data_IF_292526094156
#
_entry.id   IF_292526094156
#
_cell.length_a   1.000
_cell.length_b   1.000
_cell.length_c   1.000
_cell.angle_alpha   90.00
_cell.angle_beta   90.00
_cell.angle_gamma   90.00
#
_symmetry.space_group_name_H-M   'P 1'
#
loop_
_entity.id
_entity.type
_entity.pdbx_description
1 polymer ?
#
# COMPACT_ATOMS: atom_id res chain seq x y z
N UNK A 1 13.89 -12.15 14.50
CA UNK A 1 12.69 -11.93 15.69
C UNK A 1 12.36 -10.95 16.15
N UNK A 2 11.75 -10.35 16.42
CA UNK A 2 11.66 -8.49 17.03
C UNK A 2 11.22 -8.90 18.40
N UNK A 3 12.42 -8.76 19.67
CA UNK A 3 12.47 -9.28 20.53
C UNK A 3 10.81 -8.23 21.47
N UNK A 4 10.85 -7.00 20.85
CA UNK A 4 10.11 -5.97 21.83
C UNK A 4 8.51 -5.63 21.37
N UNK A 5 8.45 -4.83 22.41
CA UNK A 5 6.50 -4.19 21.95
C UNK A 5 6.79 -3.22 20.76
N UNK A 6 5.67 -2.96 20.25
CA UNK A 6 5.75 -1.77 19.20
C UNK A 6 4.91 -1.18 19.66
N UNK A 7 4.71 -0.87 21.14
CA UNK A 7 4.13 -0.22 22.70
C UNK A 7 5.02 0.65 23.10
N UNK A 8 5.29 1.88 22.45
CA UNK A 8 6.70 2.67 22.68
C UNK A 8 6.51 3.80 23.75
N UNK A 9 6.04 4.47 24.89
CA UNK A 9 5.23 5.20 25.42
C UNK A 9 5.95 6.78 25.09
N UNK A 10 5.81 8.09 24.67
CA UNK A 10 6.55 9.14 24.70
C UNK A 10 7.33 8.44 23.73
N UNK A 11 7.69 8.02 22.82
CA UNK A 11 8.63 7.98 21.67
C UNK A 11 8.75 9.00 20.72
N UNK A 12 7.56 9.82 20.12
CA UNK A 12 7.31 11.42 19.86
C UNK A 12 8.23 12.69 20.26
N UNK A 13 8.35 12.35 21.83
CA UNK A 13 9.04 13.22 22.76
C UNK A 13 10.48 13.39 22.68
N UNK A 14 10.85 11.83 22.59
CA UNK A 14 12.49 11.32 22.33
C UNK A 14 12.95 12.23 21.07
N UNK A 15 14.46 13.05 21.14
CA UNK A 15 15.17 13.43 20.12
C UNK A 15 15.25 12.37 18.86
N UNK A 16 15.51 12.81 17.83
CA UNK A 16 15.54 11.90 16.52
C UNK A 16 16.76 10.71 16.92
N UNK A 17 17.97 11.31 17.11
CA UNK A 17 19.80 10.07 17.79
C UNK A 17 18.16 9.08 18.97
N UNK A 18 17.67 9.32 19.63
CA UNK A 18 17.21 8.47 20.52
C UNK A 18 15.98 7.43 20.22
N UNK A 19 15.22 7.99 19.45
CA UNK A 19 14.13 7.10 18.20
C UNK A 19 14.93 6.64 17.35
N UNK A 20 16.42 6.66 16.89
CA UNK A 20 17.08 5.81 16.07
C UNK A 20 17.82 4.55 16.42
N UNK A 21 18.44 4.98 17.69
CA UNK A 21 18.55 3.80 19.02
C UNK A 21 17.60 2.78 19.51
N UNK A 22 16.42 3.22 19.59
CA UNK A 22 15.51 2.25 19.90
C UNK A 22 15.14 1.50 18.57
N UNK A 23 14.44 1.83 17.70
CA UNK A 23 14.57 1.25 16.54
C UNK A 23 15.87 0.18 15.90
N UNK A 24 17.18 0.77 16.20
CA UNK A 24 18.43 -0.17 15.99
C UNK A 24 17.81 -1.71 16.97
N UNK A 25 17.84 -1.38 18.12
CA UNK A 25 17.85 -2.58 19.03
C UNK A 25 16.59 -3.00 18.65
N UNK A 26 15.29 -2.59 18.73
CA UNK A 26 14.12 -3.28 18.24
C UNK A 26 14.34 -4.37 16.78
N UNK A 27 15.10 -3.83 15.49
CA UNK A 27 15.12 -4.69 14.63
C UNK A 27 16.27 -5.11 14.36
N UNK A 28 17.85 -5.05 15.29
CA UNK A 28 18.87 -5.66 14.68
C UNK A 28 19.50 -4.43 13.36
N UNK A 29 19.32 -3.39 13.53
CA UNK A 29 19.65 -2.40 12.73
C UNK A 29 21.09 -2.54 12.69
N UNK A 30 21.93 -2.16 10.90
CA UNK A 30 23.53 -2.11 11.25
C UNK A 30 23.83 -0.70 11.17
N UNK A 31 24.88 -0.87 10.96
CA UNK A 31 25.52 1.12 11.12
C UNK A 31 25.43 1.55 9.88
N UNK A 32 25.41 0.50 8.21
CA UNK A 32 24.95 0.83 7.15
C UNK A 32 23.22 1.54 7.04
N UNK A 33 21.96 0.80 8.17
CA UNK A 33 20.74 1.42 7.58
C UNK A 33 21.03 2.09 8.05
N UNK A 34 21.60 2.76 9.63
CA UNK A 34 21.73 4.02 10.83
C UNK A 34 22.24 5.19 9.56
N UNK A 35 23.03 4.98 8.21
CA UNK A 35 23.37 5.61 7.55
C UNK A 35 22.30 5.94 6.58
N UNK A 36 21.36 5.09 6.28
CA UNK A 36 20.73 5.16 5.34
C UNK A 36 19.34 6.39 5.35
N UNK A 37 19.29 6.27 7.14
CA UNK A 37 18.17 7.07 7.28
C UNK A 37 18.44 8.90 6.99
N UNK A 38 19.68 8.94 7.05
CA UNK A 38 20.76 10.46 7.12
C UNK A 38 20.36 10.85 5.56
N UNK A 39 20.50 9.93 4.59
CA UNK A 39 20.82 10.35 3.54
C UNK A 39 19.39 10.51 2.44
N UNK A 40 18.33 9.91 3.42
CA UNK A 40 16.58 9.97 2.66
C UNK A 40 16.46 8.76 2.05
N UNK A 41 17.35 7.83 2.17
CA UNK A 41 17.17 6.23 1.52
C UNK A 41 17.61 5.89 0.57
N UNK A 42 17.52 6.92 -0.55
CA UNK A 42 18.56 6.41 -1.80
C UNK A 42 19.17 8.61 -1.89
N UNK A 43 20.50 8.08 -2.79
CA UNK A 43 21.82 9.06 -3.29
C UNK A 43 21.33 9.35 -4.82
N UNK A 44 21.74 10.58 -5.39
CA UNK A 44 21.86 11.13 -6.43
C UNK A 44 22.31 10.02 -7.32
N UNK A 45 23.53 9.49 -7.04
CA UNK A 45 24.19 8.42 -8.10
C UNK A 45 23.06 7.29 -8.19
N UNK A 46 22.45 6.95 -7.54
CA UNK A 46 20.96 6.07 -7.46
C UNK A 46 19.88 6.25 -8.10
N UNK A 47 19.72 7.67 -7.92
CA UNK A 47 18.28 8.09 -8.90
C UNK A 47 18.96 8.28 -10.27
N UNK A 48 19.84 8.59 -10.32
CA UNK A 48 20.01 8.71 -11.78
C UNK A 48 20.35 7.58 -12.60
N UNK A 49 20.45 6.44 -12.22
CA UNK A 49 20.40 5.05 -12.52
C UNK A 49 19.23 4.71 -12.52
N UNK A 50 18.14 5.27 -11.98
CA UNK A 50 16.80 4.52 -11.55
C UNK A 50 15.35 5.62 -12.47
N UNK A 51 16.19 6.78 -12.35
CA UNK A 51 15.07 7.54 -13.46
C UNK A 51 15.87 8.31 -14.14
N UNK A 52 15.18 8.55 -15.31
CA UNK A 52 16.09 9.21 -16.69
C UNK A 52 15.80 10.78 -16.12
N UNK A 53 16.72 11.86 -16.11
CA UNK A 53 16.77 12.97 -16.09
C UNK A 53 17.09 13.24 -14.92
N UNK A 54 16.94 12.80 -13.70
CA UNK A 54 17.26 12.86 -12.40
C UNK A 54 18.23 13.71 -12.34
N UNK A 55 17.80 14.95 -11.36
CA UNK A 55 18.12 16.30 -10.81
C UNK A 55 19.17 16.20 -9.65
N UNK A 56 18.30 15.41 -8.83
CA UNK A 56 18.45 15.38 -7.26
C UNK A 56 17.57 13.89 -6.71
N UNK A 57 17.24 14.16 -5.59
CA UNK A 57 16.32 13.00 -4.13
C UNK A 57 14.92 14.46 -4.00
N UNK A 58 14.35 14.11 -4.07
CA UNK A 58 13.09 14.22 -3.69
C UNK A 58 12.28 13.54 -2.22
N UNK A 59 12.72 13.83 -1.35
CA UNK A 59 13.05 13.47 0.05
C UNK A 59 11.41 13.68 0.52
N UNK A 60 10.59 12.14 1.25
CA UNK A 60 9.61 12.50 2.19
C UNK A 60 9.95 11.88 3.51
N UNK A 61 9.50 12.47 4.72
CA UNK A 61 9.48 12.31 6.01
C UNK A 61 8.96 10.84 6.22
N UNK A 62 10.04 9.99 7.44
CA UNK A 62 9.53 8.55 7.15
C UNK A 62 9.47 8.61 8.74
N UNK A 63 8.54 8.04 8.67
CA UNK A 63 8.28 8.14 10.51
C UNK A 63 7.92 6.70 10.87
N UNK A 64 7.68 6.27 12.26
CA UNK A 64 7.05 4.78 12.63
C UNK A 64 5.39 4.75 13.09
N UNK A 65 4.71 4.22 12.73
CA UNK A 65 3.73 3.57 13.49
C UNK A 65 3.40 2.96 14.33
N UNK A 66 3.55 3.48 15.44
CA UNK A 66 3.40 2.76 16.73
C UNK A 66 1.81 1.76 17.01
N UNK A 67 2.00 0.94 18.29
CA UNK A 67 1.13 0.02 18.77
C UNK A 67 0.34 -0.50 17.64
N UNK A 68 1.21 -1.24 16.70
CA UNK A 68 0.11 -2.40 15.88
C UNK A 68 0.92 -3.68 16.49
N UNK A 69 -0.49 -4.40 16.52
CA UNK A 69 -0.68 -5.61 16.70
C UNK A 69 -1.57 -6.36 15.75
N UNK A 70 -0.84 -7.44 14.68
CA UNK A 70 -1.36 -7.71 13.84
C UNK A 70 -1.40 -9.35 13.91
N UNK A 71 -1.78 -10.33 13.77
CA UNK A 71 -2.01 -11.38 14.13
C UNK A 71 -1.29 -11.86 15.26
N UNK A 72 -1.58 -10.87 16.95
CA UNK A 72 -1.11 -11.38 17.71
C UNK A 72 0.50 -11.12 18.04
N UNK A 73 1.15 -10.42 16.42
CA UNK A 73 2.64 -9.94 16.48
C UNK A 73 2.36 -8.89 16.75
N UNK A 74 3.59 -7.98 17.24
CA UNK A 74 4.18 -6.22 17.54
C UNK A 74 4.89 -6.48 16.15
N UNK A 75 4.01 -5.14 15.69
CA UNK A 75 4.74 -4.49 14.45
C UNK A 75 4.87 -3.16 14.18
N UNK A 76 6.09 -2.86 14.19
CA UNK A 76 6.69 -1.25 14.17
C UNK A 76 6.19 -1.17 12.63
N UNK A 77 5.71 0.42 12.45
CA UNK A 77 5.14 0.34 10.95
C UNK A 77 5.74 1.97 10.12
N UNK A 78 6.84 1.69 9.09
CA UNK A 78 7.41 2.74 8.63
C UNK A 78 6.75 2.88 7.71
N UNK A 79 6.08 4.53 7.70
CA UNK A 79 5.39 5.21 6.89
C UNK A 79 6.27 6.62 6.45
N UNK A 80 6.03 6.63 4.97
CA UNK A 80 6.99 7.83 4.40
C UNK A 80 5.18 8.62 4.09
N UNK A 81 5.57 9.72 4.41
CA UNK A 81 4.06 10.59 4.05
C UNK A 81 4.37 12.24 4.27
N UNK A 82 3.54 12.77 3.46
CA UNK A 82 4.53 14.59 3.62
C UNK A 82 3.47 15.27 4.85
N UNK A 83 1.76 14.82 4.76
CA UNK A 83 0.73 14.83 5.38
C UNK A 83 1.70 15.12 6.82
N UNK A 84 0.83 15.87 7.86
CA UNK A 84 0.97 15.90 9.30
C UNK A 84 -0.04 15.52 9.87
N UNK A 85 0.29 14.63 11.22
CA UNK A 85 -0.74 13.69 11.64
C UNK A 85 -0.95 12.35 11.22
N UNK A 86 -0.85 11.89 9.92
CA UNK A 86 -1.06 10.52 9.62
C UNK A 86 -0.45 9.71 10.79
N UNK A 87 0.85 9.52 10.61
CA UNK A 87 1.52 8.61 11.54
C UNK A 87 0.85 8.64 12.96
N UNK A 88 1.04 9.56 13.50
CA UNK A 88 0.09 9.84 14.95
C UNK A 88 -1.50 9.23 15.61
N UNK A 89 -1.91 9.61 13.74
CA UNK A 89 -3.50 9.12 14.12
C UNK A 89 -3.54 7.57 14.16
N UNK A 90 -2.74 7.10 13.14
CA UNK A 90 -2.85 5.43 12.73
C UNK A 90 -2.34 5.22 14.27
N UNK A 91 -1.31 5.27 14.74
CA UNK A 91 -0.62 4.89 15.89
C UNK A 91 -1.44 5.32 16.83
N UNK A 92 -2.42 6.27 16.76
CA UNK A 92 -3.12 5.81 18.38
C UNK A 92 -5.01 5.10 18.03
N UNK A 93 -4.95 5.19 16.54
CA UNK A 93 -6.43 4.28 16.36
C UNK A 93 -5.26 2.60 16.42
N UNK A 94 -4.34 2.21 16.58
CA UNK A 94 -3.93 1.26 16.24
C UNK A 94 -3.63 0.38 18.35
N UNK A 95 -3.09 1.83 18.74
CA UNK A 95 -3.16 2.22 20.24
C UNK A 95 -4.62 1.19 20.94
N UNK A 96 -5.94 1.75 20.35
CA UNK A 96 -7.19 1.68 20.76
C UNK A 96 -7.60 -0.02 20.11
N UNK A 97 -7.18 -0.22 19.00
CA UNK A 97 -7.20 -1.92 18.48
C UNK A 97 -6.96 -2.52 19.06
N UNK A 98 -5.44 -2.54 19.31
CA UNK A 98 -4.87 -3.26 20.73
C UNK A 98 -5.38 -3.78 22.03
N UNK A 99 -6.43 -2.74 22.63
CA UNK A 99 -6.84 -2.99 24.01
C UNK A 99 -8.27 -3.89 23.32
N UNK A 100 -8.73 -4.10 22.10
CA UNK A 100 -9.29 -5.39 21.26
C UNK A 100 -8.43 -6.44 20.96
N UNK A 101 -7.75 -6.96 21.03
CA UNK A 101 -6.55 -7.99 20.71
C UNK A 101 -5.80 -7.69 20.06
N UNK A 102 -5.75 -6.21 18.97
CA UNK A 102 -4.91 -6.14 17.63
C UNK A 102 -5.92 -6.09 16.31
N UNK A 103 -5.32 -6.35 15.03
CA UNK A 103 -5.85 -6.71 14.06
C UNK A 103 -5.86 -7.62 13.71
N UNK A 104 -7.17 -8.52 13.24
CA UNK A 104 -6.93 -10.07 12.38
C UNK A 104 -6.87 -9.72 11.17
N UNK A 105 -5.86 -9.92 9.92
CA UNK A 105 -6.27 -10.27 8.84
C UNK A 105 -5.82 -11.11 8.25
N UNK A 106 -5.94 -11.33 7.08
CA UNK A 106 -5.48 -12.15 6.15
C UNK A 106 -5.01 -11.55 4.61
N UNK A 107 -4.59 -12.34 3.72
CA UNK A 107 -4.43 -12.03 2.34
C UNK A 107 -4.40 -13.11 1.63
N UNK A 108 -5.20 -13.26 -0.12
CA UNK A 108 -5.30 -13.83 -1.07
C UNK A 108 -3.88 -14.15 -1.44
N UNK A 109 -3.72 -15.64 -2.01
CA UNK A 109 -2.35 -16.03 -2.54
C UNK A 109 -2.01 -14.59 -3.81
N UNK A 110 -0.90 -14.42 -3.78
CA UNK A 110 -0.36 -13.07 -4.99
C UNK A 110 -0.28 -13.62 -6.55
N UNK A 111 -1.74 -13.49 -6.86
CA UNK A 111 -2.35 -13.38 -7.79
C UNK A 111 -2.33 -12.53 -8.76
N UNK A 112 -1.74 -12.02 -10.01
CA UNK A 112 -1.63 -11.03 -10.74
C UNK A 112 -2.45 -11.38 -11.84
N UNK A 113 -3.13 -10.59 -12.86
CA UNK A 113 -3.38 -11.01 -14.32
C UNK A 113 -3.19 -10.03 -15.17
N UNK A 114 -3.43 -11.27 -15.95
CA UNK A 114 -2.61 -10.87 -17.74
C UNK A 114 -4.05 -10.35 -18.57
N UNK A 115 -3.82 -9.07 -19.12
CA UNK A 115 -5.40 -9.19 -20.23
C UNK A 115 -4.71 -9.36 -21.13
N UNK A 116 -5.06 -10.10 -21.82
CA UNK A 116 -5.06 -9.77 -23.64
C UNK A 116 -6.20 -9.44 -24.82
N UNK A 117 -6.09 -9.06 -25.38
CA UNK A 117 -7.16 -8.47 -25.93
C UNK A 117 -7.46 -8.52 -27.38
N UNK A 118 -8.19 -9.35 -28.01
CA UNK A 118 -8.23 -9.98 -29.37
C UNK A 118 -9.43 -9.39 -30.04
N UNK A 119 -9.19 -8.63 -30.97
CA UNK A 119 -9.98 -7.39 -32.06
C UNK A 119 -10.65 -8.21 -33.13
N UNK A 120 -11.25 -7.87 -33.48
CA UNK A 120 -11.53 -8.24 -35.19
C UNK A 120 -12.40 -9.87 -35.00
N UNK A 121 -13.02 -10.15 -34.31
CA UNK A 121 -13.59 -11.38 -33.89
C UNK A 121 -15.31 -11.33 -33.99
N UNK A 122 -15.59 -12.50 -35.09
CA UNK A 122 -16.91 -12.66 -36.24
C UNK A 122 -17.73 -12.50 -34.91
N UNK A 123 -17.41 -14.14 -34.53
CA UNK A 123 -18.40 -14.64 -33.42
C UNK A 123 -17.21 -15.08 -32.34
N UNK A 124 -17.53 -13.98 -31.06
CA UNK A 124 -16.73 -13.96 -29.67
C UNK A 124 -17.51 -15.41 -29.03
N UNK A 125 -18.23 -15.93 -29.10
CA UNK A 125 -18.53 -17.36 -28.59
C UNK A 125 -18.23 -18.30 -29.09
N UNK A 126 -18.18 -18.05 -30.27
CA UNK A 126 -17.43 -19.57 -30.58
C UNK A 126 -16.05 -19.34 -30.63
N UNK A 127 -15.42 -18.01 -30.68
CA UNK A 127 -13.70 -17.84 -30.36
C UNK A 127 -13.52 -18.10 -28.70
N UNK A 128 -14.50 -17.85 -27.74
CA UNK A 128 -14.28 -18.17 -26.45
C UNK A 128 -13.81 -19.74 -26.36
N UNK A 129 -14.89 -20.67 -27.09
CA UNK A 129 -14.74 -21.83 -26.84
C UNK A 129 -13.68 -22.57 -27.52
N UNK A 130 -13.02 -22.04 -28.35
CA UNK A 130 -11.72 -22.30 -29.06
C UNK A 130 -10.46 -22.23 -27.77
N UNK A 131 -10.51 -21.22 -27.58
CA UNK A 131 -9.45 -20.61 -26.55
C UNK A 131 -9.46 -21.36 -25.61
N UNK A 132 -10.86 -21.38 -24.78
CA UNK A 132 -11.11 -22.49 -23.51
C UNK A 132 -10.81 -23.63 -23.86
N UNK A 133 -11.06 -24.58 -25.03
CA UNK A 133 -10.46 -25.73 -25.38
C UNK A 133 -8.71 -26.22 -25.60
N UNK A 134 -8.17 -24.95 -25.42
CA UNK A 134 -6.85 -24.75 -25.89
C UNK A 134 -5.91 -24.46 -24.48
N UNK A 135 -6.66 -24.37 -23.24
CA UNK A 135 -6.65 -23.82 -21.88
C UNK A 135 -5.36 -24.23 -21.32
N UNK A 136 -5.38 -25.70 -21.59
CA UNK A 136 -4.24 -26.72 -20.78
C UNK A 136 -2.67 -25.86 -21.37
N UNK A 137 -2.77 -25.93 -22.97
CA UNK A 137 -1.78 -25.81 -24.04
C UNK A 137 -1.49 -24.29 -23.23
N UNK A 138 -2.30 -23.16 -23.76
CA UNK A 138 -1.90 -22.04 -23.41
C UNK A 138 -0.96 -21.27 -21.64
N UNK A 139 -1.67 -22.27 -20.71
CA UNK A 139 -1.33 -21.95 -19.29
C UNK A 139 0.08 -22.98 -19.47
N UNK A 140 0.52 -24.07 -19.91
CA UNK A 140 1.76 -24.49 -19.88
C UNK A 140 2.83 -23.69 -20.69
N UNK A 141 2.28 -22.96 -22.18
CA UNK A 141 3.41 -21.65 -22.88
C UNK A 141 3.55 -20.57 -21.68
N UNK A 142 2.39 -20.37 -20.85
CA UNK A 142 2.42 -18.98 -20.31
C UNK A 142 3.55 -19.33 -19.01
N UNK A 143 3.20 -20.43 -18.72
CA UNK A 143 4.21 -21.07 -17.72
C UNK A 143 5.75 -21.19 -17.89
N UNK A 144 5.51 -21.90 -19.07
CA UNK A 144 7.06 -21.90 -19.49
C UNK A 144 7.87 -20.54 -19.98
N UNK A 145 7.16 -19.75 -19.57
CA UNK A 145 7.73 -18.10 -20.22
C UNK A 145 8.36 -18.09 -18.86
N UNK A 146 8.00 -18.11 -17.39
CA UNK A 146 8.68 -17.52 -16.53
C UNK A 146 9.42 -18.96 -15.50
N UNK A 147 10.52 -19.34 -15.97
CA UNK A 147 10.85 -20.72 -15.55
C UNK A 147 11.52 -20.36 -14.46
N UNK A 148 12.16 -19.22 -13.37
CA UNK A 148 12.66 -18.94 -12.49
C UNK A 148 11.45 -18.94 -11.69
N UNK A 149 10.50 -18.11 -12.04
CA UNK A 149 9.46 -18.03 -11.27
C UNK A 149 8.72 -19.59 -11.21
N UNK A 150 8.55 -20.23 -11.72
CA UNK A 150 7.92 -21.63 -11.64
C UNK A 150 8.97 -22.21 -10.85
N UNK A 151 10.63 -22.51 -10.98
CA UNK A 151 11.19 -23.13 -9.88
C UNK A 151 11.02 -22.55 -8.57
N UNK A 152 9.97 -21.33 -8.09
CA UNK A 152 9.93 -20.83 -7.06
C UNK A 152 8.45 -21.39 -6.61
N UNK A 153 7.80 -22.44 -7.26
CA UNK A 153 6.60 -22.96 -7.56
C UNK A 153 5.51 -21.69 -8.08
N UNK A 154 5.87 -20.86 -8.28
CA UNK A 154 4.86 -19.67 -9.11
C UNK A 154 4.45 -19.71 -10.32
N UNK A 155 3.70 -19.39 -11.15
CA UNK A 155 3.15 -19.53 -12.67
C UNK A 155 2.48 -19.03 -12.89
N UNK A 156 1.33 -19.62 -14.03
CA UNK A 156 -0.09 -19.33 -14.49
C UNK A 156 -0.53 -20.61 -13.62
N UNK A 157 -1.72 -20.08 -13.46
CA UNK A 157 -2.65 -20.73 -12.60
C UNK A 157 -4.04 -21.00 -13.10
N UNK A 158 -4.51 -20.35 -13.84
CA UNK A 158 -5.73 -20.42 -14.25
C UNK A 158 -6.38 -19.49 -15.49
N UNK A 159 -6.75 -19.90 -16.58
CA UNK A 159 -7.06 -18.97 -17.75
C UNK A 159 -8.60 -18.97 -18.01
N UNK A 160 -9.33 -17.50 -17.88
CA UNK A 160 -10.74 -16.76 -17.98
C UNK A 160 -10.74 -16.42 -19.41
N UNK A 161 -11.79 -16.37 -19.91
CA UNK A 161 -12.15 -16.18 -21.18
C UNK A 161 -13.61 -14.99 -21.48
N UNK A 162 -13.44 -13.99 -21.27
CA UNK A 162 -14.42 -13.19 -21.84
C UNK A 162 -14.94 -12.84 -22.72
N UNK A 163 -16.10 -11.80 -23.68
CA UNK A 163 -16.69 -11.64 -24.92
C UNK A 163 -17.21 -10.59 -24.42
N UNK A 164 -16.73 -9.29 -25.60
CA UNK A 164 -17.20 -8.42 -25.18
C UNK A 164 -17.58 -7.90 -27.07
N UNK A 165 -18.67 -7.34 -27.53
CA UNK A 165 -18.86 -6.91 -28.90
C UNK A 165 -18.01 -6.50 -29.87
N UNK A 166 -17.83 -7.86 -30.93
CA UNK A 166 -16.41 -8.14 -31.71
C UNK A 166 -15.20 -8.41 -31.32
N UNK A 167 -14.96 -8.32 -29.88
CA UNK A 167 -13.74 -8.85 -29.22
C UNK A 167 -14.08 -10.05 -28.24
N UNK A 168 -13.06 -10.62 -27.74
CA UNK A 168 -12.17 -11.71 -26.90
C UNK A 168 -11.58 -11.01 -25.90
N UNK A 169 -11.41 -11.01 -24.26
CA UNK A 169 -10.54 -10.73 -23.40
C UNK A 169 -10.29 -12.11 -22.86
N UNK A 170 -9.02 -12.29 -22.91
CA UNK A 170 -8.30 -13.34 -22.33
C UNK A 170 -7.76 -13.45 -21.02
N UNK A 171 -8.02 -13.51 -19.81
CA UNK A 171 -7.45 -13.34 -18.80
C UNK A 171 -6.39 -14.56 -18.29
N UNK A 172 -5.04 -14.76 -18.35
CA UNK A 172 -4.13 -15.31 -17.41
C UNK A 172 -3.89 -14.97 -16.06
N UNK A 173 -4.48 -15.93 -14.84
CA UNK A 173 -4.06 -15.63 -13.58
C UNK A 173 -2.79 -16.02 -13.18
N UNK A 174 -1.65 -15.18 -12.49
CA UNK A 174 -0.39 -15.85 -12.40
C UNK A 174 0.14 -15.40 -10.84
N UNK A 175 0.28 -16.36 -10.42
CA UNK A 175 0.88 -16.45 -8.92
C UNK A 175 2.13 -15.92 -8.92
N UNK A 176 2.73 -14.87 -8.40
CA UNK A 176 4.08 -13.92 -8.74
C UNK A 176 4.51 -14.17 -7.22
N UNK A 177 4.41 -14.55 -6.51
CA UNK A 177 5.07 -14.61 -5.30
C UNK A 177 5.22 -13.89 -4.33
N UNK A 178 6.34 -13.24 -4.45
CA UNK A 178 6.76 -12.25 -3.22
C UNK A 178 7.23 -11.41 -4.11
N UNK A 179 7.27 -11.39 -5.69
CA UNK A 179 7.09 -10.25 -6.36
C UNK A 179 6.00 -9.68 -6.44
N UNK A 180 5.58 -8.26 -6.64
CA UNK A 180 4.63 -7.46 -7.27
C UNK A 180 3.99 -8.24 -8.24
N UNK A 181 4.73 -8.18 -9.70
CA UNK A 181 4.45 -9.34 -10.47
C UNK A 181 4.33 -8.14 -12.40
N UNK A 182 4.56 -7.02 -12.36
CA UNK A 182 3.71 -6.34 -13.01
C UNK A 182 4.48 -6.62 -14.75
N UNK A 183 5.93 -7.17 -14.90
CA UNK A 183 7.14 -7.02 -15.62
C UNK A 183 6.68 -8.61 -15.96
N UNK A 184 6.29 -9.53 -15.47
CA UNK A 184 6.22 -11.14 -15.43
C UNK A 184 4.55 -11.17 -16.00
N UNK A 185 4.24 -10.65 -15.54
CA UNK A 185 2.82 -10.10 -15.88
C UNK A 185 2.32 -10.07 -17.53
N UNK A 186 3.12 -8.95 -18.03
CA UNK A 186 3.62 -8.70 -18.96
C UNK A 186 3.91 -9.35 -19.99
N UNK A 187 4.87 -9.89 -19.92
CA UNK A 187 5.99 -10.99 -20.59
C UNK A 187 5.19 -12.09 -20.78
N UNK A 188 4.34 -12.44 -19.90
CA UNK A 188 3.22 -13.63 -20.23
C UNK A 188 2.20 -13.12 -21.23
N UNK A 189 1.36 -12.01 -21.23
CA UNK A 189 0.68 -11.92 -22.29
C UNK A 189 1.04 -10.87 -23.35
N UNK A 190 2.24 -10.80 -23.40
CA UNK A 190 3.25 -10.43 -24.84
C UNK A 190 3.06 -11.78 -25.76
N UNK A 191 3.34 -12.52 -25.00
CA UNK A 191 4.06 -14.30 -25.18
C UNK A 191 2.97 -15.33 -26.20
N UNK A 192 1.71 -14.79 -25.27
CA UNK A 192 1.17 -15.70 -25.61
C UNK A 192 -0.17 -14.78 -26.94
N UNK A 193 -0.27 -13.58 -26.88
CA UNK A 193 -0.99 -12.68 -27.85
C UNK A 193 -1.45 -13.22 -29.19
N UNK A 194 -0.02 -13.27 -30.15
CA UNK A 194 -0.09 -14.59 -31.50
C UNK A 194 -1.34 -15.35 -31.22
N UNK A 195 -0.78 -16.27 -30.47
CA UNK A 195 -1.00 -17.78 -30.12
C UNK A 195 -2.65 -17.69 -29.93
N UNK A 196 -3.13 -16.68 -29.21
CA UNK A 196 -4.82 -16.44 -29.02
C UNK A 196 -5.49 -15.98 -29.52
N UNK A 197 -4.63 -14.94 -30.59
CA UNK A 197 -5.24 -14.44 -31.73
C UNK A 197 -5.87 -15.56 -32.87
N UNK A 198 -4.97 -16.61 -33.14
CA UNK A 198 -4.84 -17.15 -33.98
C UNK A 198 -5.67 -18.22 -33.51
N UNK A 199 -6.18 -18.60 -32.57
CA UNK A 199 -7.40 -19.22 -31.64
C UNK A 199 -8.47 -19.00 -31.97
N UNK A 200 -8.64 -17.10 -31.41
CA UNK A 200 -9.74 -16.44 -31.77
C UNK A 200 -10.24 -16.42 -32.85
N UNK A 201 -9.26 -16.27 -33.77
CA UNK A 201 -9.31 -15.94 -35.44
C UNK A 201 -9.99 -14.59 -35.64
N UNK A 202 -8.68 -13.71 -34.80
CA UNK A 202 -9.10 -12.15 -34.56
C UNK A 202 -7.65 -12.03 -34.78
N UNK A 203 -7.30 -10.83 -33.95
CA UNK A 203 -6.33 -9.74 -34.14
C UNK A 203 -5.18 -9.81 -32.66
N UNK A 204 -4.43 -9.60 -32.60
CA UNK A 204 -4.09 -9.41 -31.21
C UNK A 204 -4.13 -7.72 -30.89
N UNK A 205 -4.95 -7.52 -30.17
CA UNK A 205 -4.89 -6.14 -29.09
C UNK A 205 -4.08 -5.63 -28.55
N UNK A 206 -4.11 -5.40 -27.22
CA UNK A 206 -3.35 -4.98 -25.93
C UNK A 206 -2.96 -6.41 -25.17
N UNK A 207 -1.68 -6.92 -25.15
CA UNK A 207 -1.70 -7.68 -23.66
C UNK A 207 -0.89 -7.21 -23.20
N UNK A 208 -1.59 -6.85 -21.80
CA UNK A 208 -1.26 -5.92 -20.67
C UNK A 208 -2.08 -6.63 -19.70
N UNK A 209 -1.43 -6.24 -18.30
CA UNK A 209 -1.37 -5.83 -16.34
C UNK A 209 -2.95 -5.36 -17.00
N UNK A 210 -3.46 -5.97 -15.72
CA UNK A 210 -4.87 -5.06 -15.05
C UNK A 210 -3.81 -4.87 -13.23
N UNK A 211 -4.51 -3.45 -13.25
CA UNK A 211 -4.59 -3.07 -11.77
C UNK A 211 -5.71 -2.92 -11.12
N UNK A 212 -6.44 -3.68 -11.54
CA UNK A 212 -7.85 -4.28 -11.07
C UNK A 212 -7.21 -5.65 -10.36
N UNK A 213 -6.63 -5.41 -9.03
CA UNK A 213 -6.12 -7.14 -9.00
C UNK A 213 -6.78 -7.89 -7.67
N UNK A 214 -8.54 -7.88 -8.61
CA UNK A 214 -9.57 -8.65 -7.42
C UNK A 214 -9.14 -9.70 -7.33
N UNK A 215 -8.12 -10.53 -7.71
CA UNK A 215 -7.66 -12.08 -7.09
C UNK A 215 -6.32 -11.72 -5.84
N UNK A 216 -6.40 -10.47 -5.63
CA UNK A 216 -5.37 -10.43 -4.56
C UNK A 216 -6.03 -9.10 -4.02
N UNK A 217 -6.38 -9.69 -3.14
CA UNK A 217 -6.79 -8.97 -1.46
C UNK A 217 -6.54 -9.27 -0.45
N UNK A 218 -6.19 -7.90 0.00
CA UNK A 218 -6.50 -8.21 1.84
C UNK A 218 -7.44 -7.51 2.64
N UNK A 219 -7.86 -8.74 3.87
CA UNK A 219 -8.75 -8.55 4.54
C UNK A 219 -8.40 -7.85 6.15
N UNK A 220 -8.93 -7.05 6.74
CA UNK A 220 -8.28 -6.89 7.93
C UNK A 220 -9.75 -6.59 8.64
N UNK A 221 -9.78 -7.18 10.12
CA UNK A 221 -10.69 -6.35 10.82
C UNK A 221 -10.17 -6.50 12.24
N UNK A 222 -10.74 -5.64 12.80
CA UNK A 222 -10.61 -4.96 13.88
C UNK A 222 -11.51 -4.58 14.89
N UNK A 223 -11.46 -4.98 16.34
CA UNK A 223 -12.79 -4.92 17.73
C UNK A 223 -12.14 -3.76 18.29
N UNK A 224 -12.61 -2.91 18.77
CA UNK A 224 -12.31 -1.91 19.23
C UNK A 224 -13.22 -1.62 20.87
N UNK A 225 -13.13 -1.80 21.87
CA UNK A 225 -13.71 -1.99 23.30
C UNK A 225 -14.54 -0.23 23.69
N UNK A 226 -15.48 -0.25 23.58
CA UNK A 226 -16.12 1.25 23.61
C UNK A 226 -15.49 1.79 24.55
N UNK A 227 -14.92 1.38 25.37
CA UNK A 227 -14.31 2.39 26.76
C UNK A 227 -12.90 2.46 26.21
N UNK A 228 -12.00 2.14 25.21
CA UNK A 228 -11.03 2.55 24.56
C UNK A 228 -10.67 3.66 23.36
N UNK A 229 -12.29 4.02 23.22
CA UNK A 229 -13.12 4.99 21.99
C UNK A 229 -13.02 6.48 23.02
N UNK A 230 -13.28 6.50 23.95
CA UNK A 230 -13.50 8.07 24.97
C UNK A 230 -12.63 8.74 25.29
N UNK A 231 -13.23 10.12 25.00
CA UNK A 231 -12.39 11.00 25.49
C UNK A 231 -12.21 11.84 27.19
N UNK A 232 -12.01 12.98 26.82
CA UNK A 232 -12.42 13.72 28.17
C UNK A 232 -14.01 14.33 27.98
N UNK A 233 -14.49 14.57 26.99
CA UNK A 233 -15.58 15.23 26.89
C UNK A 233 -16.53 14.29 25.92
N UNK A 234 -16.24 13.08 25.67
CA UNK A 234 -17.21 12.23 24.90
C UNK A 234 -17.14 10.64 25.54
N UNK A 235 -18.09 10.03 26.07
CA UNK A 235 -17.80 8.92 26.48
C UNK A 235 -18.52 8.15 25.26
N UNK A 236 -17.45 6.50 25.82
CA UNK A 236 -17.28 5.58 24.39
C UNK A 236 -18.26 5.23 23.46
N UNK A 237 -19.40 4.83 24.27
CA UNK A 237 -20.74 4.28 23.22
C UNK A 237 -21.14 5.46 22.51
N UNK A 238 -21.17 6.81 23.03
CA UNK A 238 -21.68 8.17 22.09
C UNK A 238 -20.23 8.27 20.73
N UNK A 239 -19.03 8.04 21.13
CA UNK A 239 -18.36 7.66 19.90
C UNK A 239 -18.12 6.97 19.22
N UNK A 240 -18.29 5.70 19.62
CA UNK A 240 -18.97 4.32 18.77
C UNK A 240 -20.01 4.66 17.69
N UNK A 241 -21.24 4.85 18.16
CA UNK A 241 -22.22 5.18 17.55
C UNK A 241 -21.78 6.04 16.53
N UNK A 242 -21.56 7.22 16.82
CA UNK A 242 -21.19 8.23 16.17
C UNK A 242 -20.11 7.84 14.87
N UNK A 243 -18.96 6.87 14.86
CA UNK A 243 -18.35 6.46 14.36
C UNK A 243 -19.36 5.40 13.38
N UNK A 244 -20.19 4.63 13.18
CA UNK A 244 -21.24 3.92 12.87
C UNK A 244 -21.92 4.61 12.08
N UNK A 245 -22.72 5.85 12.60
CA UNK A 245 -22.85 6.95 11.67
C UNK A 245 -22.23 7.45 10.03
N UNK A 246 -21.00 7.59 10.84
CA UNK A 246 -20.37 8.28 9.48
C UNK A 246 -19.54 6.84 8.20
N UNK A 247 -19.49 5.65 9.27
CA UNK A 247 -19.56 4.74 8.34
C UNK A 247 -20.79 4.44 7.54
N UNK A 248 -22.09 4.47 7.82
CA UNK A 248 -23.15 4.73 6.74
C UNK A 248 -23.30 5.44 6.21
N UNK A 249 -22.86 7.03 6.31
CA UNK A 249 -23.34 8.13 5.58
C UNK A 249 -22.11 7.76 4.14
N UNK A 250 -20.76 6.79 4.38
CA UNK A 250 -19.97 6.91 3.67
C UNK A 250 -20.60 5.22 2.56
N UNK A 251 -21.23 4.58 3.14
CA UNK A 251 -22.33 3.61 2.28
C UNK A 251 -22.89 4.27 1.73
N UNK A 252 -23.98 5.22 1.72
CA UNK A 252 -25.06 5.42 1.66
C UNK A 252 -24.68 6.50 0.23
N UNK A 253 -23.51 7.40 0.35
CA UNK A 253 -23.62 8.90 -0.37
C UNK A 253 -21.95 8.10 -1.23
N UNK A 254 -21.36 8.45 -2.46
CA UNK A 254 -20.41 8.31 -2.96
C UNK A 254 -19.65 9.56 -2.86
N UNK A 255 -19.72 10.22 -2.57
CA UNK A 255 -19.32 11.93 -2.05
C UNK A 255 -18.66 11.50 -1.17
N UNK A 256 -19.51 11.06 0.45
CA UNK A 256 -18.83 10.61 1.21
C UNK A 256 -17.09 9.30 1.50
N UNK A 257 -17.95 8.13 0.64
CA UNK A 257 -16.56 7.45 0.14
C UNK A 257 -15.69 8.05 -0.23
N UNK A 258 -15.50 8.94 -1.07
CA UNK A 258 -14.78 9.18 -1.85
C UNK A 258 -13.69 9.84 -0.45
N UNK A 259 -13.76 10.60 0.43
CA UNK A 259 -13.00 10.91 1.12
C UNK A 259 -12.70 9.95 2.22
N UNK A 260 -13.77 9.01 2.66
CA UNK A 260 -13.28 7.83 3.11
C UNK A 260 -12.38 6.98 3.41
N UNK A 261 -12.61 6.85 1.80
CA UNK A 261 -11.00 5.66 1.35
C UNK A 261 -10.01 6.70 1.14
N UNK A 262 -9.73 7.87 0.93
CA UNK A 262 -8.94 8.49 0.73
C UNK A 262 -8.13 8.85 2.28
N UNK A 263 -9.04 8.81 3.36
CA UNK A 263 -8.56 8.22 4.70
C UNK A 263 -7.98 7.06 5.05
N UNK A 264 -8.37 5.99 4.12
CA UNK A 264 -7.80 4.68 4.22
C UNK A 264 -6.19 4.75 3.33
N UNK A 265 -6.34 5.89 2.23
CA UNK A 265 -5.25 5.45 1.52
C UNK A 265 -4.03 5.92 2.05
N UNK A 266 -4.03 7.09 2.92
CA UNK A 266 -3.55 8.04 3.57
C UNK A 266 -2.66 6.68 4.46
N UNK A 267 -3.34 5.90 5.10
CA UNK A 267 -1.97 4.75 5.59
C UNK A 267 -1.53 3.81 4.78
N UNK A 268 -1.97 3.57 3.93
CA UNK A 268 -2.08 2.93 2.56
C UNK A 268 -0.75 3.24 1.96
N UNK A 269 -0.77 4.37 1.50
CA UNK A 269 0.39 4.77 0.63
C UNK A 269 1.51 5.19 1.41
N UNK A 270 1.16 5.51 2.38
CA UNK A 270 2.30 5.88 3.74
C UNK A 270 3.19 4.52 3.53
N UNK A 271 2.54 3.42 3.87
CA UNK A 271 3.03 2.03 4.32
C UNK A 271 4.16 1.85 2.64
N UNK A 272 3.14 2.06 1.35
CA UNK A 272 3.25 1.17 0.33
C UNK A 272 4.71 2.17 -0.55
N UNK A 273 4.96 3.41 -0.09
CA UNK A 273 5.95 4.18 -0.52
C UNK A 273 6.70 3.89 0.57
N UNK A 274 6.93 3.74 1.67
CA UNK A 274 8.32 3.21 2.56
C UNK A 274 9.14 2.16 2.19
N UNK A 275 8.20 1.54 1.42
CA UNK A 275 8.59 -0.07 1.00
C UNK A 275 8.85 0.19 -0.48
N UNK A 276 8.58 0.98 -1.06
CA UNK A 276 9.09 1.00 -2.16
C UNK A 276 8.53 0.01 -3.56
N UNK A 277 6.92 0.18 -2.76
CA UNK A 277 6.10 -0.51 -3.81
C UNK A 277 5.33 0.63 -4.68
N UNK A 278 4.75 -0.24 -5.70
CA UNK A 278 3.43 0.87 -6.56
C UNK A 278 2.35 1.45 -5.88
N UNK A 279 2.56 2.72 -5.33
CA UNK A 279 1.44 3.28 -5.18
C UNK A 279 0.42 3.82 -5.67
N UNK A 280 0.57 3.98 -6.95
CA UNK A 280 -0.12 4.48 -7.95
C UNK A 280 -0.89 2.85 -8.86
N UNK A 281 -0.06 1.99 -8.68
CA UNK A 281 -0.71 0.67 -9.04
C UNK A 281 -1.91 -0.01 -7.80
N UNK A 282 -1.62 0.37 -6.80
CA UNK A 282 -2.09 -0.17 -5.37
C UNK A 282 -3.89 1.19 -5.46
N UNK A 283 -3.82 2.40 -5.76
CA UNK A 283 -4.41 3.22 -5.97
C UNK A 283 -5.78 3.04 -6.70
N UNK A 284 -5.05 2.63 -7.96
CA UNK A 284 -6.16 2.46 -9.32
C UNK A 284 -6.89 0.98 -8.81
N UNK A 285 -6.26 -0.03 -8.17
CA UNK A 285 -6.79 -1.02 -7.57
C UNK A 285 -7.88 -0.95 -6.89
N UNK A 286 -7.48 -0.47 -5.66
CA UNK A 286 -8.46 0.08 -4.92
C UNK A 286 -9.81 0.58 -4.96
N UNK A 287 -9.60 2.02 -5.84
CA UNK A 287 -10.81 2.73 -6.61
C UNK A 287 -11.51 2.14 -7.44
N UNK A 288 -10.49 1.22 -8.33
CA UNK A 288 -11.63 0.12 -9.30
C UNK A 288 -12.24 -0.67 -8.70
N UNK A 289 -12.14 -1.31 -7.55
CA UNK A 289 -12.78 -2.22 -6.51
C UNK A 289 -14.03 -1.83 -6.04
N UNK A 290 -13.56 -0.19 -5.19
CA UNK A 290 -14.67 0.56 -4.73
C UNK A 290 -15.99 0.76 -5.81
N UNK A 291 -15.72 0.58 -6.99
CA UNK A 291 -16.67 1.11 -8.04
C UNK A 291 -17.18 -0.33 -8.55
N UNK A 292 -16.59 -1.44 -8.53
CA UNK A 292 -16.57 -2.69 -9.02
C UNK A 292 -18.36 -2.87 -8.99
N UNK A 293 -19.33 -2.29 -8.30
CA UNK A 293 -20.40 -2.50 -8.86
C UNK A 293 -21.43 -1.67 -9.44
N UNK A 294 -20.73 -0.67 -9.97
CA UNK A 294 -20.87 0.34 -10.58
C UNK A 294 -21.41 1.61 -9.71
N UNK A 295 -21.38 1.75 -8.41
CA UNK A 295 -21.84 2.56 -7.51
C UNK A 295 -20.37 2.42 -6.59
N UNK A 296 -19.71 4.14 -6.77
CA UNK A 296 -18.65 4.00 -5.83
C UNK A 296 -18.66 3.57 -4.30
N UNK A 297 -18.23 2.94 -3.44
CA UNK A 297 -18.54 2.51 -1.93
C UNK A 297 -17.20 2.74 -1.41
N UNK A 298 -17.56 2.23 0.10
CA UNK A 298 -16.08 2.54 1.27
C UNK A 298 -15.99 1.09 1.45
N UNK A 299 -14.39 1.10 1.28
CA UNK A 299 -13.35 0.34 1.15
C UNK A 299 -13.23 -0.60 2.70
N UNK A 300 -13.96 -0.04 3.84
CA UNK A 300 -14.13 -0.19 4.92
C UNK A 300 -15.18 0.28 5.84
N UNK A 301 -15.68 -0.83 6.61
CA UNK A 301 -17.19 -0.51 7.15
C UNK A 301 -16.98 -1.08 8.85
N UNK A 302 -17.76 -0.07 9.77
CA UNK A 302 -17.55 -0.24 10.83
C UNK A 302 -18.98 -0.25 11.40
N UNK A 303 -19.08 -1.12 12.32
CA UNK A 303 -20.82 -1.79 13.03
C UNK A 303 -20.24 -1.77 14.64
N UNK A 304 -21.34 -1.60 15.71
CA UNK A 304 -21.51 -2.15 16.39
C UNK A 304 -21.86 -3.29 16.90
N UNK A 305 -20.96 -4.33 17.73
CA UNK A 305 -21.58 -5.21 17.99
C UNK A 305 -21.32 -5.81 19.27
N UNK A 306 -21.49 -6.15 19.70
CA UNK A 306 -21.74 -6.73 21.68
C UNK A 306 -21.26 -5.45 22.31
N UNK A 307 -21.43 -3.95 21.76
CA UNK A 307 -21.30 -2.73 22.59
C UNK A 307 -20.01 -2.07 22.22
N UNK A 308 -19.07 -3.15 21.70
CA UNK A 308 -17.91 -2.76 20.95
C UNK A 308 -17.76 -2.04 19.44
N UNK A 309 -17.08 -1.56 19.00
CA UNK A 309 -16.98 -1.32 17.61
C UNK A 309 -15.94 -2.25 16.90
N UNK A 310 -16.66 -2.48 15.91
CA UNK A 310 -15.95 -3.72 14.97
C UNK A 310 -16.15 -3.19 13.32
N UNK A 311 -14.69 -3.09 13.37
CA UNK A 311 -14.09 -2.51 11.85
C UNK A 311 -13.80 -3.71 11.11
N UNK A 312 -14.24 -3.65 9.41
CA UNK A 312 -13.69 -4.40 8.41
C UNK A 312 -13.37 -3.73 7.33
N UNK A 313 -12.24 -4.15 6.84
CA UNK A 313 -11.80 -3.53 5.29
C UNK A 313 -11.05 -4.60 4.34
N UNK A 314 -11.20 -4.80 3.04
CA UNK A 314 -11.13 -5.27 1.95
C UNK A 314 -10.86 -4.51 0.98
N UNK A 315 -9.96 -4.71 0.24
CA UNK A 315 -9.51 -4.38 -0.76
C UNK A 315 -8.45 -5.04 -1.66
N UNK A 316 -7.93 -5.41 -2.89
CA UNK A 316 -6.80 -4.95 -3.68
C UNK A 316 -5.60 -4.36 -3.10
N UNK A 317 -4.36 -5.67 -3.27
CA UNK A 317 -2.97 -5.32 -2.54
C UNK A 317 -1.78 -6.21 -2.97
N UNK A 318 -1.99 -5.24 -4.37
CA UNK A 318 -0.94 -5.84 -5.12
C UNK A 318 0.84 -4.69 -4.96
N UNK A 319 1.30 -5.44 -4.04
CA UNK A 319 2.89 -5.27 -3.49
C UNK A 319 3.71 -6.85 -3.37
N UNK A 320 4.65 -6.33 -3.31
CA UNK A 320 5.99 -7.61 -3.25
C UNK A 320 7.16 -6.78 -2.00
N UNK A 321 7.49 -8.00 -1.89
CA UNK A 321 9.10 -7.57 -0.74
C UNK A 321 10.25 -7.82 -1.77
N UNK A 322 10.30 -8.59 -3.21
CA UNK A 322 11.32 -8.68 -3.85
C UNK A 322 10.82 -7.72 -5.49
N UNK A 323 12.06 -7.66 -6.09
CA UNK A 323 12.34 -6.94 -7.73
C UNK A 323 11.98 -5.68 -7.43
N UNK A 324 11.54 -5.13 -9.10
CA UNK A 324 11.61 -3.96 -8.98
C UNK A 324 12.86 -2.51 -8.47
N UNK A 325 12.39 -2.03 -8.32
CA UNK A 325 13.30 -1.18 -8.00
C UNK A 325 13.84 -1.05 -6.07
N UNK A 326 13.43 -2.06 -5.69
CA UNK A 326 13.49 -2.60 -4.19
C UNK A 326 15.16 -2.36 -3.79
N UNK A 327 15.77 -3.27 -4.37
CA UNK A 327 16.84 -3.56 -4.86
C UNK A 327 18.13 -2.65 -4.44
N UNK A 328 17.58 -1.50 -5.58
CA UNK A 328 18.17 0.02 -5.45
C UNK A 328 18.08 0.73 -4.58
N UNK A 329 16.72 0.95 -3.75
CA UNK A 329 16.13 1.77 -3.01
C UNK A 329 16.90 1.18 -1.34
N UNK A 330 17.93 1.71 -0.85
CA UNK A 330 18.05 1.37 0.30
C UNK A 330 17.25 1.85 1.66
N UNK A 331 16.34 2.81 1.85
CA UNK A 331 15.55 3.17 2.41
C UNK A 331 14.19 2.13 2.38
N UNK A 332 13.93 1.67 1.32
CA UNK A 332 12.63 0.49 1.07
C UNK A 332 13.32 -1.13 1.97
N UNK A 333 14.64 -0.93 1.50
CA UNK A 333 15.08 -2.26 2.09
C UNK A 333 15.34 -2.28 3.67
N UNK A 334 15.35 -0.80 4.21
CA UNK A 334 15.57 -0.53 5.77
C UNK A 334 13.87 -1.05 6.16
N UNK A 335 12.81 0.05 5.60
CA UNK A 335 11.59 -0.31 6.05
C UNK A 335 10.91 -2.09 5.93
N UNK A 336 11.31 -2.47 5.03
CA UNK A 336 11.06 -3.70 5.30
C UNK A 336 11.75 -4.90 6.23
N UNK A 337 12.73 -4.66 6.79
CA UNK A 337 13.37 -4.65 7.90
C UNK A 337 12.74 -4.30 9.23
N UNK A 338 12.46 -3.46 9.14
CA UNK A 338 12.42 -2.76 10.15
C UNK A 338 10.54 -3.56 10.63
N UNK A 339 9.47 -3.80 9.35
CA UNK A 339 8.70 -4.78 9.51
C UNK A 339 8.58 -6.19 9.66
N UNK A 340 9.95 -6.28 9.71
CA UNK A 340 10.33 -7.99 9.65
C UNK A 340 9.73 -8.89 8.73
N UNK A 341 9.20 -8.14 7.55
CA UNK A 341 8.41 -9.07 6.52
C UNK A 341 8.81 -10.00 5.86
N UNK A 342 8.30 -11.35 5.87
CA UNK A 342 9.36 -12.32 5.01
C UNK A 342 8.66 -12.74 3.70
N UNK A 343 7.10 -12.18 3.54
CA UNK A 343 7.01 -12.81 2.32
C UNK A 343 5.50 -11.30 1.79
N UNK A 344 5.03 -11.22 0.57
CA UNK A 344 4.03 -10.16 -0.09
C UNK A 344 2.80 -10.49 1.21
N UNK A 345 1.99 -11.75 1.63
CA UNK A 345 0.79 -11.73 1.80
C UNK A 345 0.86 -10.63 3.59
N UNK A 346 2.26 -11.24 4.02
CA UNK A 346 2.81 -10.40 5.43
C UNK A 346 2.64 -9.06 5.07
N UNK A 347 3.01 -8.76 4.19
CA UNK A 347 3.11 -6.77 3.65
C UNK A 347 2.00 -7.01 3.97
N UNK A 348 1.14 -7.27 2.89
CA UNK A 348 -0.34 -6.82 2.28
C UNK A 348 -1.01 -6.64 3.78
N UNK A 349 -0.76 -7.66 4.77
CA UNK A 349 -2.13 -7.41 5.95
C UNK A 349 -1.05 -6.25 6.56
N UNK A 350 -0.05 -6.04 7.18
CA UNK A 350 0.08 -4.75 7.67
C UNK A 350 -0.50 -3.61 7.30
N UNK A 351 0.10 -3.73 5.26
CA UNK A 351 -0.33 -2.11 4.88
C UNK A 351 -1.85 -1.97 4.94
N UNK A 352 -2.70 -3.35 4.53
CA UNK A 352 -4.22 -3.19 4.71
C UNK A 352 -4.72 -2.65 6.55
N UNK A 353 -3.61 -3.46 7.50
CA UNK A 353 -3.76 -2.89 9.21
C UNK A 353 -3.45 -1.39 9.11
N UNK A 354 -2.85 -0.82 8.63
CA UNK A 354 -2.47 0.97 8.68
C UNK A 354 -3.51 1.70 7.49
N UNK A 355 -4.35 0.63 6.74
CA UNK A 355 -5.38 1.31 6.06
C UNK A 355 -7.08 1.62 6.87
N UNK A 356 -6.86 0.80 7.61
CA UNK A 356 -8.32 0.45 8.67
C UNK A 356 -7.65 1.62 9.95
N UNK A 357 -6.46 1.40 10.39
CA UNK A 357 -5.79 2.49 11.60
C UNK A 357 -6.51 3.72 11.00
N UNK A 358 -5.71 4.23 10.39
CA UNK A 358 -5.73 5.45 9.17
C UNK A 358 -7.05 5.99 9.39
N UNK A 359 -8.04 4.89 8.75
CA UNK A 359 -9.71 4.95 8.53
C UNK A 359 -10.49 5.56 10.16
N UNK A 360 -10.06 4.29 10.83
CA UNK A 360 -10.45 4.76 12.35
C UNK A 360 -10.18 5.50 13.22
N UNK A 361 -9.20 6.49 12.89
CA UNK A 361 -8.34 8.21 13.21
C UNK A 361 -9.33 9.15 12.66
N UNK A 362 -9.62 9.00 11.76
CA UNK A 362 -10.38 9.71 10.86
C UNK A 362 -12.00 10.03 11.41
N UNK A 363 -12.44 8.64 11.10
CA UNK A 363 -14.26 8.46 11.64
C UNK A 363 -14.15 8.91 13.21
N UNK A 364 -13.08 8.42 13.88
CA UNK A 364 -13.06 8.82 15.37
C UNK A 364 -13.07 10.84 15.74
N UNK A 365 -12.47 11.30 14.48
CA UNK A 365 -11.67 12.80 14.67
C UNK A 365 -13.41 13.53 14.31
N UNK A 366 -13.67 12.92 13.36
CA UNK A 366 -15.50 13.52 12.96
C UNK A 366 -16.44 13.43 14.05
N UNK A 367 -16.51 12.12 14.76
CA UNK A 367 -17.43 11.61 15.36
C UNK A 367 -17.06 12.70 17.36
N UNK A 368 -15.84 13.40 17.34
CA UNK A 368 -15.41 14.11 18.20
C UNK A 368 -15.60 15.71 18.20
N UNK A 369 -14.27 15.52 18.33
CA UNK A 369 -13.76 17.26 18.27
C UNK A 369 -13.86 18.10 16.65
N UNK A 370 -13.70 16.95 15.66
CA UNK A 370 -13.93 17.58 14.47
C UNK A 370 -12.85 17.64 13.74
N UNK A 371 -11.91 17.05 12.57
CA UNK A 371 -10.99 17.12 12.01
C UNK A 371 -10.42 18.14 11.55
N UNK A 372 -10.91 19.33 11.87
CA UNK A 372 -9.75 21.11 11.49
C UNK A 372 -9.57 21.15 13.24
N UNK A 373 -9.75 20.88 14.25
CA UNK A 373 -9.18 21.02 15.45
C UNK A 373 -8.31 20.23 16.17
N UNK A 374 -8.42 19.24 16.09
CA UNK A 374 -7.34 17.86 15.66
C UNK A 374 -6.09 18.37 15.01
N UNK A 375 -6.33 18.45 13.50
CA UNK A 375 -4.99 19.37 13.13
C UNK A 375 -4.72 20.47 13.32
N UNK A 376 -5.18 21.14 13.63
CA UNK A 376 -4.57 22.43 14.55
C UNK A 376 -3.74 22.58 15.51
N UNK A 377 -4.21 21.47 16.17
CA UNK A 377 -2.50 21.55 17.85
C UNK A 377 -1.35 21.08 16.92
N UNK A 378 -1.06 20.28 16.09
CA UNK A 378 -0.37 19.77 15.68
C UNK A 378 0.54 21.16 14.48
N UNK A 379 -0.47 21.06 13.32
CA UNK A 379 -0.01 22.38 12.44
C UNK A 379 0.57 23.45 13.51
N UNK A 380 0.39 23.94 14.43
CA UNK A 380 1.33 24.92 15.43
C UNK A 380 2.65 24.27 15.26
N UNK A 381 2.99 23.19 15.47
CA UNK A 381 4.56 22.51 14.87
C UNK A 381 4.98 22.74 13.68
N UNK A 382 4.50 23.02 13.02
CA UNK A 382 4.52 23.32 11.22
C UNK A 382 5.04 24.41 10.94
N UNK A 383 5.36 25.64 12.26
CA UNK A 383 5.98 26.69 11.90
C UNK A 383 6.79 26.97 11.34
N UNK A 384 7.10 27.74 9.77
CA UNK A 384 8.85 27.35 9.45
C UNK A 384 9.71 27.54 10.10
N UNK A 385 10.66 26.56 10.96
CA UNK A 385 11.90 27.13 10.78
C UNK A 385 12.46 27.79 9.77
N UNK A 386 12.72 28.98 10.53
CA UNK A 386 13.85 30.08 9.83
C UNK A 386 14.54 28.96 9.13
N UNK A 387 14.43 28.89 7.72
CA UNK A 387 15.68 28.74 7.09
C UNK A 387 16.73 29.04 7.13
N UNK A 388 17.71 28.90 7.91
CA UNK A 388 19.42 29.56 8.00
C UNK A 388 19.63 29.39 6.63
N UNK A 389 19.43 31.07 5.84
CA UNK A 389 19.93 30.75 4.39
C UNK A 389 21.48 30.27 4.82
N UNK A 390 21.48 29.47 3.18
CA UNK A 390 23.38 29.21 3.25
C UNK A 390 24.03 30.59 2.93
N UNK A 391 25.79 30.15 3.68
CA UNK A 391 25.98 30.98 3.80
C UNK A 391 26.65 31.78 2.47
N UNK A 392 26.34 33.22 1.82
CA UNK A 392 26.21 33.63 0.61
C UNK A 392 28.02 33.13 0.43
N UNK A 393 28.33 32.76 -1.45
CA UNK A 393 29.80 32.28 -1.32
C UNK A 393 30.63 33.92 -1.20
N UNK A 394 31.18 34.34 -0.72
CA UNK A 394 32.23 35.55 -0.84
C UNK A 394 32.68 35.49 -1.78
N UNK A 395 32.44 36.39 -3.23
CA UNK A 395 32.76 36.57 -4.31
C UNK A 395 34.50 37.51 -3.54
N UNK A 396 35.72 36.96 -3.87
CA UNK A 396 36.87 37.46 -4.12
C UNK A 396 37.03 38.76 -4.92
N UNK A 397 36.93 39.79 -4.47
CA UNK A 397 37.23 40.89 -5.36
C UNK A 397 39.06 40.66 -5.84
N UNK A 398 39.04 40.46 -6.48
CA UNK A 398 40.14 40.59 -7.29
C UNK A 398 40.98 41.92 -7.52
N UNK A 399 41.12 42.25 -6.12
CA UNK A 399 41.71 43.85 -6.86
C UNK A 399 42.90 44.01 -7.65
N UNK A 400 42.81 44.38 -9.02
CA UNK A 400 43.85 44.26 -9.96
C UNK A 400 44.71 45.51 -9.92
N UNK A 401 45.95 44.87 -9.21
CA UNK A 401 47.00 45.99 -9.51
C UNK A 401 47.01 46.29 -10.92
N UNK A 402 47.26 47.62 -11.02
CA UNK A 402 47.82 48.50 -12.37
C UNK A 402 49.00 49.02 -11.48
N UNK A 403 50.44 48.79 -12.21
CA UNK A 403 51.40 49.64 -12.48
C UNK A 403 52.38 48.79 -13.44
#
# INVERSE_FOLDING_TARGET
MSNGSSRIPGFYRLPVTERRRLLRLHADLSEQDMRTLDGGGIDTAVADRVVENAVGVYALPLGIGLNFVINGRDVLVPMAVEEPSVIAAASNAARMVREGGGFVADADDPVMTAQIEIVGVDDPDAARKRVEAASVELLALAHATLPSLADRGGGARELEVRTLPGRVIVHVHIDCRDAMGANMVNTVAEALGEKVARLARGRSGLPILTNLCDRRRVRVQARVPAAALATETFDGASVRDGIVAASHFAEDDPYRAATHNKGIMNGVDAVVIATGNDWRGVEAGAHAFAAADGRYRPLAVWRAENGDLVGQLEMPMAVGTVGGTLHAHAGARLAQRLLGVTDAKLLAMIIGSAGLASNLAALRALATEGIQRGHMALHRKSQPVAVLEPPRPTVATSEGGRT
#
